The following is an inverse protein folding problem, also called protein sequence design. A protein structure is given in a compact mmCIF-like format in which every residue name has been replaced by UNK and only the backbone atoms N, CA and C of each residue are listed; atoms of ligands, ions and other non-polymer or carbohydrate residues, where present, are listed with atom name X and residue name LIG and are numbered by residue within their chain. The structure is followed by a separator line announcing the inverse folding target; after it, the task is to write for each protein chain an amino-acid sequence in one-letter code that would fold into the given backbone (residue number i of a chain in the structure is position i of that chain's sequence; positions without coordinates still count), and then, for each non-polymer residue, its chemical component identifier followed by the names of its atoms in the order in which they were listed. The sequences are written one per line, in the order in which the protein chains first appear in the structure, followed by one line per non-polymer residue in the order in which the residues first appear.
data_IF_253383442182
#
_entry.id   IF_253383442182
#
_cell.length_a   1.000
_cell.length_b   1.000
_cell.length_c   1.000
_cell.angle_alpha   90.00
_cell.angle_beta   90.00
_cell.angle_gamma   90.00
#
_symmetry.space_group_name_H-M   'P 1'
#
loop_
_entity.id
_entity.type
_entity.pdbx_description
1 polymer ?
#
# COMPACT_ATOMS: atom_id res chain seq x y z
N UNK A 1 -12.08 1.85 8.46
CA UNK A 1 -10.72 1.33 9.17
C UNK A 1 -9.83 2.54 9.73
N UNK A 2 -9.45 2.48 10.62
CA UNK A 2 -8.29 3.61 10.89
C UNK A 2 -6.81 2.73 10.89
N UNK A 3 -5.97 3.66 10.72
CA UNK A 3 -4.64 2.90 10.84
C UNK A 3 -4.43 3.14 12.53
N UNK A 4 -3.10 2.36 12.99
CA UNK A 4 -3.03 2.23 14.44
C UNK A 4 -1.27 2.61 14.36
N UNK A 5 -0.83 2.33 15.91
CA UNK A 5 0.67 2.47 15.50
C UNK A 5 1.38 1.50 15.56
N UNK A 6 2.62 1.66 15.12
CA UNK A 6 3.67 0.33 14.28
C UNK A 6 3.08 -1.12 15.29
N UNK A 7 3.31 -2.11 14.23
CA UNK A 7 3.32 -3.48 15.12
C UNK A 7 4.20 -3.69 15.58
N UNK A 8 4.76 -4.06 17.10
CA UNK A 8 6.13 -4.60 17.53
C UNK A 8 6.50 -6.04 17.83
N UNK A 9 4.99 -7.04 17.90
CA UNK A 9 4.85 -8.02 18.23
C UNK A 9 4.78 -8.82 17.02
N UNK A 10 4.97 -10.12 16.91
CA UNK A 10 4.17 -11.04 16.36
C UNK A 10 2.69 -11.06 15.83
N UNK A 11 2.60 -11.01 17.57
CA UNK A 11 0.20 -10.83 18.01
C UNK A 11 -0.09 -9.48 16.95
N UNK A 12 0.62 -8.55 17.52
CA UNK A 12 -0.31 -7.23 17.33
C UNK A 12 0.01 -7.16 15.09
N UNK A 13 1.27 -7.82 14.65
CA UNK A 13 1.25 -8.06 13.26
C UNK A 13 0.10 -8.93 12.30
N UNK A 14 -0.47 -9.99 13.03
CA UNK A 14 -0.96 -10.94 12.89
C UNK A 14 -2.61 -10.62 12.88
N UNK A 15 -2.92 -9.33 14.13
CA UNK A 15 -4.05 -8.48 14.45
C UNK A 15 -4.08 -7.53 13.52
N UNK A 16 -3.24 -6.96 13.00
CA UNK A 16 -3.14 -6.17 11.82
C UNK A 16 -3.45 -6.24 10.67
N UNK A 17 -2.64 -7.88 10.52
CA UNK A 17 -2.82 -8.09 8.79
C UNK A 17 -4.20 -8.71 8.65
N UNK A 18 -4.72 -9.67 9.55
CA UNK A 18 -6.48 -9.35 9.59
C UNK A 18 -6.97 -8.39 9.50
N UNK A 19 -6.79 -7.59 10.32
CA UNK A 19 -7.49 -6.03 9.97
C UNK A 19 -7.90 -6.07 8.22
N UNK A 20 -6.02 -5.81 7.92
CA UNK A 20 -6.05 -5.10 6.35
C UNK A 20 -6.66 -6.36 5.77
N UNK A 21 -7.20 -7.45 5.93
CA UNK A 21 -7.54 -8.59 5.33
C UNK A 21 -6.76 -9.07 4.32
N UNK A 22 -5.57 -9.36 4.74
CA UNK A 22 -4.04 -9.77 4.25
C UNK A 22 -3.48 -10.88 5.31
N UNK A 23 -2.60 -11.86 4.54
CA UNK A 23 -1.87 -12.85 4.96
C UNK A 23 -0.81 -12.31 6.14
N UNK A 24 -0.22 -13.10 7.30
CA UNK A 24 0.60 -12.45 8.20
C UNK A 24 2.09 -11.92 7.23
N UNK A 25 1.96 -13.55 6.46
CA UNK A 25 3.12 -13.25 5.34
C UNK A 25 3.89 -12.36 4.83
N UNK A 26 2.41 -12.02 3.95
CA UNK A 26 2.55 -10.99 2.90
C UNK A 26 1.87 -9.77 3.74
N UNK A 27 1.85 -9.41 4.74
CA UNK A 27 1.90 -8.35 5.53
C UNK A 27 3.13 -7.49 6.45
N UNK A 28 4.05 -6.21 5.10
CA UNK A 28 4.61 -5.75 5.39
C UNK A 28 4.42 -3.88 6.00
N UNK A 29 4.89 -4.11 7.55
CA UNK A 29 4.78 -2.84 7.81
C UNK A 29 5.78 -1.69 6.93
N UNK A 30 5.14 -0.44 6.83
CA UNK A 30 6.40 0.54 6.46
C UNK A 30 7.55 0.55 7.78
N UNK A 31 8.81 1.02 7.90
CA UNK A 31 9.77 1.38 8.61
C UNK A 31 9.69 2.12 9.89
N UNK A 32 9.20 1.90 10.69
CA UNK A 32 9.02 2.81 12.21
C UNK A 32 10.24 3.72 12.27
N UNK A 33 10.64 4.86 10.78
CA UNK A 33 11.36 5.75 10.90
C UNK A 33 10.80 7.04 11.38
N UNK A 34 9.61 6.67 12.14
CA UNK A 34 8.92 8.28 12.45
C UNK A 34 8.32 9.04 11.56
N UNK A 35 8.21 8.44 10.19
CA UNK A 35 7.29 8.89 9.24
C UNK A 35 5.70 9.35 9.48
N UNK A 36 5.34 8.36 11.04
CA UNK A 36 3.85 7.99 11.20
C UNK A 36 3.12 7.38 10.39
N UNK A 37 3.55 6.40 9.67
CA UNK A 37 2.75 5.22 8.65
C UNK A 37 2.25 4.05 9.90
N UNK A 38 2.17 3.99 10.85
CA UNK A 38 2.01 3.33 12.32
C UNK A 38 1.82 1.74 11.34
N UNK A 39 0.57 1.17 11.35
CA UNK A 39 0.14 -0.12 10.72
C UNK A 39 -0.15 -0.11 9.93
N UNK A 40 -0.07 0.37 9.18
CA UNK A 40 -0.39 0.46 7.26
C UNK A 40 0.28 -0.21 6.40
N UNK A 41 -0.31 -1.48 5.86
CA UNK A 41 0.66 -1.81 4.89
C UNK A 41 1.49 -1.29 3.83
N UNK A 42 2.61 -1.63 3.49
CA UNK A 42 2.85 -1.45 2.52
C UNK A 42 2.99 -2.27 1.56
N UNK A 43 2.33 -1.68 0.48
CA UNK A 43 1.86 -2.79 -1.07
C UNK A 43 2.71 -2.80 -1.62
N UNK A 44 3.13 -3.69 -3.07
CA UNK A 44 4.02 -3.65 -3.78
C UNK A 44 3.74 -2.23 -4.50
N UNK A 45 5.17 -1.60 -5.38
CA UNK A 45 4.95 -0.65 -6.14
C UNK A 45 4.64 -1.31 -7.52
N UNK A 46 3.16 -1.58 -7.69
CA UNK A 46 2.88 -1.66 -9.13
C UNK A 46 1.80 -0.74 -9.25
N UNK A 47 1.57 -0.58 -10.94
CA UNK A 47 0.81 0.05 -11.22
C UNK A 47 -0.26 -0.67 -11.52
N UNK A 48 -2.10 0.48 -11.44
CA UNK A 48 -3.07 -0.66 -11.53
C UNK A 48 -3.34 -0.85 -12.56
N UNK A 49 -3.09 -0.57 -13.76
CA UNK A 49 -2.68 -1.28 -15.20
C UNK A 49 -1.85 -2.19 -15.54
N UNK A 50 -0.41 -2.62 -14.46
CA UNK A 50 -0.47 -3.88 -14.84
C UNK A 50 -1.35 -5.08 -13.82
N UNK A 51 -2.79 -4.57 -13.24
CA UNK A 51 -3.57 -5.61 -13.14
C UNK A 51 -4.41 -6.02 -14.29
N UNK A 52 -5.12 -7.48 -14.11
CA UNK A 52 -5.54 -8.06 -15.14
C UNK A 52 -6.39 -7.85 -15.65
N UNK A 53 -6.83 -6.62 -16.64
CA UNK A 53 -7.52 -6.15 -17.20
C UNK A 53 -8.97 -6.68 -17.55
N UNK A 54 -9.30 -8.28 -17.79
CA UNK A 54 -10.19 -8.93 -17.86
C UNK A 54 -11.10 -9.92 -17.19
N UNK A 55 -10.20 -9.69 -15.52
CA UNK A 55 -10.60 -9.82 -14.19
C UNK A 55 -11.76 -8.94 -14.20
N UNK A 56 -13.16 -9.54 -13.44
CA UNK A 56 -14.19 -9.04 -12.94
C UNK A 56 -13.93 -8.28 -11.96
N UNK A 57 -13.34 -7.24 -11.70
CA UNK A 57 -13.29 -6.08 -10.45
C UNK A 57 -14.01 -5.90 -9.71
N UNK A 58 -14.52 -5.81 -8.70
CA UNK A 58 -15.56 -5.00 -7.56
C UNK A 58 -15.71 -3.77 -8.34
N UNK A 59 -14.04 -2.90 -8.90
CA UNK A 59 -14.09 -1.63 -9.17
C UNK A 59 -13.20 -1.45 -10.76
N UNK A 60 -14.38 -1.43 -11.57
CA UNK A 60 -13.46 -1.78 -13.28
C UNK A 60 -12.49 -0.91 -13.41
N UNK A 61 -12.92 0.92 -13.34
CA UNK A 61 -12.16 1.73 -13.34
C UNK A 61 -10.73 1.69 -12.96
N UNK A 62 -10.59 0.86 -11.59
CA UNK A 62 -9.25 1.26 -10.82
C UNK A 62 -9.05 -0.13 -10.63
N UNK A 63 -9.62 -1.29 -11.41
CA UNK A 63 -9.15 -2.69 -11.35
C UNK A 63 -8.63 -3.36 -10.08
N UNK A 64 -9.98 -3.10 -9.04
CA UNK A 64 -10.00 -3.43 -7.31
C UNK A 64 -10.97 -3.71 -6.89
N UNK A 65 -10.58 -4.92 -5.93
CA UNK A 65 -11.78 -5.39 -5.38
C UNK A 65 -11.85 -4.70 -3.70
N UNK A 66 -13.23 -5.04 -3.33
CA UNK A 66 -14.35 -4.65 -2.22
C UNK A 66 -13.05 -5.51 -1.12
N UNK A 67 -12.28 -4.43 -0.12
CA UNK A 67 -12.00 -4.53 1.00
C UNK A 67 -10.55 -4.89 0.76
N UNK A 68 -9.81 -4.69 -0.38
CA UNK A 68 -8.31 -4.56 -0.68
C UNK A 68 -7.46 -3.33 0.22
N UNK A 69 -6.31 -3.44 0.52
CA UNK A 69 -5.63 -2.11 1.17
C UNK A 69 -5.99 -1.73 -0.18
N UNK A 70 -5.47 -0.01 0.12
CA UNK A 70 -5.23 0.44 -0.78
C UNK A 70 -4.17 1.35 -0.30
N UNK A 71 -3.01 1.81 -1.65
CA UNK A 71 -1.95 2.80 -1.62
C UNK A 71 -2.25 3.92 -0.57
N UNK A 72 -1.23 4.19 0.13
CA UNK A 72 -0.83 5.32 1.64
C UNK A 72 -1.28 6.85 0.89
N UNK A 73 -0.91 6.70 0.12
CA UNK A 73 -0.39 8.54 -0.53
C UNK A 73 -0.43 8.25 -2.13
N UNK A 74 -1.51 9.54 -2.16
CA UNK A 74 -1.86 9.84 -3.78
C UNK A 74 -0.65 10.98 -4.05
N UNK A 75 0.21 10.87 -5.70
CA UNK A 75 0.03 9.69 -6.49
C UNK A 75 0.40 8.31 -5.87
N UNK A 76 -0.37 7.61 -5.87
CA UNK A 76 0.02 5.90 -5.03
C UNK A 76 1.36 5.77 -5.33
N UNK A 77 2.29 6.02 -4.18
CA UNK A 77 3.73 5.97 -4.13
C UNK A 77 4.67 6.23 -5.11
N UNK A 78 4.25 7.55 -5.47
CA UNK A 78 5.16 8.60 -6.33
C UNK A 78 4.81 7.67 -8.03
N UNK A 79 4.76 7.09 -8.62
CA UNK A 79 4.33 5.81 -9.47
C UNK A 79 4.49 6.87 -10.78
N UNK A 80 5.15 7.58 -11.03
CA UNK A 80 6.00 7.20 -12.63
C UNK A 80 5.33 6.51 -13.55
N UNK A 81 5.17 5.44 -12.76
CA UNK A 81 4.60 4.23 -13.92
C UNK A 81 3.20 4.24 -13.56
N UNK A 82 1.83 4.77 -13.17
CA UNK A 82 0.89 5.35 -13.59
C UNK A 82 0.93 5.82 -15.24
N UNK A 83 1.54 6.60 -15.46
CA UNK A 83 2.13 7.47 -17.09
C UNK A 83 3.27 6.19 -17.97
N UNK A 84 3.94 4.90 -17.39
CA UNK A 84 4.48 4.07 -17.85
C UNK A 84 6.14 4.84 -17.84
N UNK A 85 6.24 5.40 -16.65
CA UNK A 85 8.33 5.41 -16.12
C UNK A 85 8.87 3.90 -16.30
N UNK A 86 9.85 4.46 -16.46
CA UNK A 86 10.70 3.20 -16.54
C UNK A 86 11.07 2.87 -14.77
N UNK A 87 10.66 1.43 -14.80
CA UNK A 87 10.69 0.84 -13.57
C UNK A 87 11.98 0.56 -12.46
N UNK A 88 13.32 1.31 -13.38
CA UNK A 88 14.43 0.98 -12.65
C UNK A 88 14.61 2.51 -12.17
N UNK A 89 13.94 3.60 -12.21
CA UNK A 89 14.33 4.59 -12.03
C UNK A 89 13.41 4.55 -10.31
N UNK A 90 14.51 4.89 -9.37
CA UNK A 90 14.04 5.30 -8.09
C UNK A 90 13.08 6.15 -8.35
N UNK A 91 12.11 6.05 -7.35
CA UNK A 91 11.16 7.48 -7.26
C UNK A 91 11.89 8.46 -6.48
N UNK A 92 11.54 9.47 -6.61
CA UNK A 92 12.41 10.65 -5.46
C UNK A 92 11.31 10.72 -4.61
N UNK A 93 11.64 10.70 -3.60
CA UNK A 93 10.89 10.47 -1.86
C UNK A 93 10.29 12.15 -1.67
N UNK A 94 9.08 12.30 -2.19
CA UNK A 94 8.24 13.41 -2.04
C UNK A 94 7.10 13.12 -0.93
N UNK A 95 7.97 14.03 0.07
CA UNK A 95 7.26 14.12 1.61
C UNK A 95 5.98 15.25 1.54
N UNK A 96 4.45 14.54 1.43
CA UNK A 96 3.56 15.60 1.34
C UNK A 96 2.79 15.82 2.24
N UNK A 97 3.15 15.96 3.63
CA UNK A 97 3.01 16.42 4.64
C UNK A 97 3.81 17.18 5.75
N UNK A 98 3.43 18.62 5.55
CA UNK A 98 3.94 19.44 6.95
C UNK A 98 3.32 19.21 8.05
N UNK A 99 3.85 19.24 9.19
CA UNK A 99 2.64 19.38 10.76
C UNK A 99 2.44 20.47 10.79
#
# INVERSE_FOLDING_TARGET
MLPGPYPKTPEERAAAAKKYNMRVEDYEPYPDDGMGYGDYPKLPDKSQQERDPWYSWDHPDLRRNWGEPAPKQYPYNNLYLERGGDPNKEPEEVKHYEI
#
